data_IF_809006725334
#
_entry.id   IF_809006725334
#
_cell.length_a   1.000
_cell.length_b   1.000
_cell.length_c   1.000
_cell.angle_alpha   90.00
_cell.angle_beta   90.00
_cell.angle_gamma   90.00
#
_symmetry.space_group_name_H-M   'P 1'
#
loop_
_entity.id
_entity.type
_entity.pdbx_description
1 polymer ?
#
# COMPACT_ATOMS: atom_id res chain seq x y z
N UNK A 1 -25.71 -16.38 14.42
CA UNK A 1 -24.93 -16.89 13.19
C UNK A 1 -23.39 -15.66 13.93
N UNK A 2 -22.31 -16.34 14.18
CA UNK A 2 -20.93 -15.51 14.72
C UNK A 2 -20.31 -15.24 13.41
N UNK A 3 -19.99 -13.61 13.44
CA UNK A 3 -19.18 -13.40 12.26
C UNK A 3 -18.00 -13.54 12.25
N UNK A 4 -17.19 -14.05 11.02
CA UNK A 4 -16.04 -14.74 10.69
C UNK A 4 -14.94 -13.94 10.88
N UNK A 5 -15.08 -12.11 11.26
CA UNK A 5 -14.43 -10.99 11.48
C UNK A 5 -14.94 -9.51 11.63
N UNK A 6 -14.23 -8.72 12.36
CA UNK A 6 -14.25 -7.64 12.43
C UNK A 6 -13.44 -6.40 12.12
N UNK A 7 -13.75 -5.93 11.80
CA UNK A 7 -13.35 -4.79 10.95
C UNK A 7 -13.13 -3.71 12.33
N UNK A 8 -11.91 -2.98 12.55
CA UNK A 8 -11.66 -1.88 13.60
C UNK A 8 -11.01 -0.66 12.46
N UNK A 9 -11.85 0.14 12.68
CA UNK A 9 -11.09 1.34 12.15
C UNK A 9 -10.17 2.23 12.85
N UNK A 10 -9.32 2.04 12.68
CA UNK A 10 -8.05 2.33 12.76
C UNK A 10 -7.68 4.41 12.56
N UNK A 11 -7.87 4.58 11.58
CA UNK A 11 -7.97 6.37 11.13
C UNK A 11 -7.99 6.29 9.71
N UNK A 12 -7.53 7.25 9.13
CA UNK A 12 -7.36 7.92 7.76
C UNK A 12 -5.98 8.31 7.32
N UNK A 13 -5.38 7.97 6.16
CA UNK A 13 -3.67 8.30 6.28
C UNK A 13 -4.02 8.82 4.54
N UNK A 14 -3.32 10.30 4.09
CA UNK A 14 -2.82 10.68 3.20
C UNK A 14 -1.68 10.09 2.93
N UNK A 15 -2.03 9.03 1.58
CA UNK A 15 -1.22 8.41 0.86
C UNK A 15 -0.95 8.89 -0.61
N UNK A 16 0.66 8.73 -1.11
CA UNK A 16 0.81 8.62 -2.52
C UNK A 16 0.64 7.81 -2.59
N UNK A 17 -0.24 7.30 -3.71
CA UNK A 17 -0.94 6.48 -4.86
C UNK A 17 -0.38 6.31 -6.13
N UNK A 18 0.94 5.39 -6.40
CA UNK A 18 1.38 5.32 -8.01
C UNK A 18 -0.32 5.06 -9.21
N UNK A 19 0.15 6.14 -10.66
CA UNK A 19 -0.59 6.01 -11.39
C UNK A 19 -0.63 4.47 -11.69
N UNK A 20 -1.93 3.68 -12.34
CA UNK A 20 -2.04 2.62 -13.20
C UNK A 20 -1.04 2.59 -14.32
N UNK A 21 -0.94 3.46 -15.36
CA UNK A 21 -0.32 3.59 -16.17
C UNK A 21 1.65 3.61 -15.94
N UNK A 22 1.46 3.73 -14.59
CA UNK A 22 3.19 3.54 -14.24
C UNK A 22 4.36 2.64 -14.37
N UNK A 23 3.31 1.40 -13.87
CA UNK A 23 3.68 -0.34 -14.88
C UNK A 23 4.47 -0.46 -15.50
N UNK A 24 4.85 0.82 -16.51
CA UNK A 24 5.72 0.53 -17.49
C UNK A 24 7.02 1.70 -17.66
N UNK A 25 6.91 2.32 -16.20
CA UNK A 25 8.28 3.61 -15.83
C UNK A 25 9.00 2.69 -14.89
N UNK A 26 10.12 2.38 -15.61
CA UNK A 26 11.32 1.28 -14.93
C UNK A 26 11.50 1.85 -13.53
N UNK A 27 11.54 1.23 -12.75
CA UNK A 27 11.87 1.76 -11.32
C UNK A 27 13.38 2.19 -11.18
N UNK A 28 14.31 1.98 -11.86
CA UNK A 28 15.56 2.40 -12.03
C UNK A 28 15.28 4.23 -12.27
N UNK A 29 14.30 4.25 -13.47
CA UNK A 29 14.41 5.67 -13.92
C UNK A 29 13.60 6.71 -12.88
N UNK A 30 12.55 6.07 -12.11
CA UNK A 30 11.88 6.63 -10.60
C UNK A 30 13.53 6.73 -10.21
N UNK A 31 14.08 5.66 -9.57
CA UNK A 31 15.37 6.01 -8.76
C UNK A 31 16.25 7.16 -9.45
N UNK A 32 16.47 6.63 -10.26
CA UNK A 32 17.82 8.15 -10.80
C UNK A 32 17.05 9.71 -10.53
N UNK A 33 15.88 9.59 -11.27
CA UNK A 33 15.09 10.93 -11.30
C UNK A 33 15.27 11.63 -9.09
N UNK A 34 15.09 10.97 -8.26
CA UNK A 34 14.85 10.97 -7.27
C UNK A 34 16.13 11.01 -6.19
N UNK A 35 17.19 10.45 -7.06
CA UNK A 35 18.17 10.49 -6.29
C UNK A 35 18.87 11.66 -6.24
N UNK A 36 18.77 12.49 -7.16
CA UNK A 36 19.27 13.92 -6.71
C UNK A 36 18.87 14.67 -5.50
N UNK A 37 17.34 14.58 -4.45
CA UNK A 37 16.77 15.06 -4.05
C UNK A 37 17.61 14.81 -2.56
N UNK A 38 18.15 13.42 -2.75
CA UNK A 38 18.94 12.53 -1.94
C UNK A 38 20.26 12.47 -1.36
N UNK A 39 20.37 13.81 -0.70
CA UNK A 39 22.01 14.33 -0.21
C UNK A 39 22.49 13.17 0.65
N UNK A 40 22.01 12.55 1.71
CA UNK A 40 22.58 12.11 3.13
C UNK A 40 21.97 10.40 2.11
N UNK A 41 23.32 9.71 2.99
CA UNK A 41 23.53 7.79 2.90
C UNK A 41 22.16 7.62 3.80
N UNK A 42 21.49 8.01 4.78
CA UNK A 42 20.02 7.90 5.28
C UNK A 42 18.73 7.84 4.59
N UNK A 43 19.10 8.96 3.62
CA UNK A 43 17.98 9.62 2.63
C UNK A 43 18.10 8.81 1.26
N UNK A 44 19.58 8.18 1.38
CA UNK A 44 19.44 7.36 0.02
C UNK A 44 18.90 5.87 0.17
N UNK A 45 19.14 5.34 1.55
CA UNK A 45 17.90 4.10 2.15
C UNK A 45 17.04 4.03 2.03
N UNK A 46 16.39 5.15 2.68
CA UNK A 46 14.86 5.37 2.75
C UNK A 46 14.51 5.20 1.30
N UNK A 47 15.06 6.42 0.25
CA UNK A 47 15.14 5.93 -1.40
C UNK A 47 15.26 4.23 -2.16
N UNK A 48 15.91 3.67 -1.38
CA UNK A 48 16.27 2.73 -2.15
C UNK A 48 15.01 1.23 -1.59
N UNK A 49 14.58 1.69 -0.36
CA UNK A 49 13.75 1.01 0.41
C UNK A 49 12.37 1.08 -0.18
N UNK A 50 12.18 2.85 -0.61
CA UNK A 50 10.76 2.66 -1.15
C UNK A 50 10.90 1.78 -2.48
N UNK A 51 11.73 2.24 -3.20
CA UNK A 51 11.81 1.70 -4.78
C UNK A 51 11.95 -0.31 -4.83
N UNK A 52 12.53 -0.37 -3.92
CA UNK A 52 11.77 -2.15 -3.97
C UNK A 52 10.80 -2.46 -3.17
N UNK A 53 10.22 -1.63 -2.31
CA UNK A 53 8.48 -1.88 -1.92
C UNK A 53 7.88 -1.89 -3.70
N UNK A 54 8.14 -0.90 -4.33
CA UNK A 54 7.55 -0.50 -5.74
C UNK A 54 7.48 -1.92 -6.00
N UNK A 55 8.84 -2.27 -6.20
CA UNK A 55 9.53 -3.99 -6.78
C UNK A 55 8.87 -5.37 -6.82
N UNK A 56 8.38 -5.24 -5.17
CA UNK A 56 7.98 -5.85 -4.41
C UNK A 56 6.35 -6.48 -5.12
N UNK A 57 5.47 -5.17 -4.97
CA UNK A 57 4.34 -4.88 -5.06
C UNK A 57 3.90 -4.90 -7.21
N UNK A 58 5.18 -4.77 -7.96
CA UNK A 58 4.80 -5.30 -9.06
C UNK A 58 4.90 -6.54 -9.58
N UNK A 59 5.65 -7.50 -8.69
CA UNK A 59 6.38 -8.58 -8.85
C UNK A 59 5.45 -9.39 -8.10
N UNK A 60 4.15 -9.18 -7.48
CA UNK A 60 3.75 -10.00 -6.80
C UNK A 60 2.39 -10.17 -7.73
N UNK A 61 1.60 -11.10 -7.70
CA UNK A 61 0.47 -11.10 -8.37
C UNK A 61 -0.72 -11.07 -7.26
N UNK A 62 -0.62 -11.28 -6.47
CA UNK A 62 -1.84 -10.68 -5.44
C UNK A 62 -2.05 -9.16 -5.26
N UNK A 63 -0.92 -8.63 -5.82
CA UNK A 63 -1.87 -6.91 -5.84
C UNK A 63 -2.07 -6.44 -7.23
N UNK A 64 -2.19 -7.50 -8.37
CA UNK A 64 -1.91 -7.07 -9.83
C UNK A 64 -3.74 -6.07 -9.57
N UNK A 65 -4.66 -6.14 -8.77
CA UNK A 65 -6.05 -5.07 -9.09
C UNK A 65 -5.69 -4.28 -8.03
N UNK A 66 -4.52 -3.91 -7.09
CA UNK A 66 -4.93 -2.62 -6.20
C UNK A 66 -3.55 -1.75 -6.42
N UNK A 67 -4.03 -0.59 -5.75
CA UNK A 67 -2.53 0.36 -6.50
C UNK A 67 -1.25 0.16 -5.07
N UNK A 68 -0.57 0.50 -6.12
CA UNK A 68 0.73 0.67 -4.61
C UNK A 68 0.59 2.03 -4.37
N UNK A 69 0.63 1.93 -2.75
CA UNK A 69 0.62 3.20 -2.30
C UNK A 69 1.50 3.66 -1.14
N UNK A 70 2.12 4.47 -0.80
CA UNK A 70 2.68 5.04 0.60
C UNK A 70 1.97 6.02 1.52
N UNK A 71 2.09 6.16 2.84
CA UNK A 71 1.64 7.50 3.86
C UNK A 71 2.90 8.60 3.13
N UNK A 72 2.31 9.59 2.83
CA UNK A 72 3.21 10.95 2.47
C UNK A 72 4.09 11.41 3.43
N UNK A 73 3.74 10.73 5.15
CA UNK A 73 4.79 11.38 5.91
C UNK A 73 6.05 10.53 5.93
N UNK A 74 5.58 9.08 5.04
CA UNK A 74 6.69 8.26 5.10
C UNK A 74 8.00 9.09 4.13
N UNK A 75 6.87 9.83 2.94
CA UNK A 75 7.87 10.45 1.70
C UNK A 75 8.42 11.81 2.49
N UNK A 76 8.26 12.64 2.89
CA UNK A 76 8.22 13.56 3.80
C UNK A 76 10.49 14.26 3.46
N UNK A 77 10.71 13.08 3.35
CA UNK A 77 12.95 12.91 3.55
C UNK A 77 12.70 13.52 1.96
N UNK A 78 12.37 13.54 0.68
CA UNK A 78 12.40 13.53 -0.46
C UNK A 78 12.42 15.40 -0.60
N UNK A 79 11.88 16.22 0.33
CA UNK A 79 11.36 17.49 -0.03
C UNK A 79 10.95 17.64 -1.42
N UNK A 80 11.65 18.65 -2.42
CA UNK A 80 11.20 18.69 -3.54
C UNK A 80 11.15 17.60 -4.50
N UNK A 81 11.61 16.73 -4.07
CA UNK A 81 11.34 15.36 -5.08
C UNK A 81 10.23 14.77 -4.49
N UNK A 82 9.16 15.38 -3.75
CA UNK A 82 8.07 14.94 -3.77
C UNK A 82 7.18 15.52 -5.17
N UNK A 83 7.67 17.37 -5.49
CA UNK A 83 6.76 17.26 -6.39
C UNK A 83 7.32 16.54 -7.97
N UNK A 84 7.85 16.22 -8.36
CA UNK A 84 8.25 15.04 -8.86
C UNK A 84 7.78 14.34 -9.16
N UNK A 85 7.18 13.92 -8.22
CA UNK A 85 6.58 12.47 -8.02
C UNK A 85 5.10 12.82 -8.43
N UNK A 86 4.49 13.95 -8.47
CA UNK A 86 2.97 14.57 -8.64
C UNK A 86 2.82 14.92 -10.05
N UNK A 87 4.56 15.45 -10.75
CA UNK A 87 4.76 15.31 -12.38
C UNK A 87 4.56 14.22 -13.41
N UNK A 88 4.96 13.22 -12.07
CA UNK A 88 4.69 11.59 -12.63
C UNK A 88 3.52 11.31 -12.37
N UNK A 89 2.81 12.06 -12.39
CA UNK A 89 1.13 11.71 -12.20
C UNK A 89 0.55 10.72 -10.79
N UNK A 90 2.04 10.83 -9.70
CA UNK A 90 1.35 9.85 -8.47
C UNK A 90 0.45 11.27 -7.90
N UNK A 91 -0.49 10.61 -7.15
CA UNK A 91 -2.14 11.39 -6.08
C UNK A 91 -1.92 11.12 -5.34
N UNK A 92 -2.15 12.20 -4.17
CA UNK A 92 -2.07 11.86 -2.94
C UNK A 92 -3.95 11.73 -2.89
N UNK A 93 -4.02 10.34 -2.33
CA UNK A 93 -5.44 10.20 -1.79
C UNK A 93 -5.82 9.56 -0.89
N UNK A 94 -6.88 10.11 0.07
CA UNK A 94 -7.25 9.60 1.73
C UNK A 94 -7.43 7.90 1.16
N UNK A 95 -6.60 7.25 2.13
CA UNK A 95 -6.92 5.78 2.73
C UNK A 95 -7.12 5.65 3.87
N UNK A 96 -8.43 4.73 3.76
CA UNK A 96 -8.81 4.23 5.42
C UNK A 96 -7.98 3.36 5.91
N UNK A 97 -7.82 2.94 7.01
CA UNK A 97 -6.74 2.13 7.52
C UNK A 97 -7.92 1.38 8.85
N UNK A 98 -7.81 0.35 8.50
CA UNK A 98 -8.68 -1.06 9.53
C UNK A 98 -7.29 -2.29 10.06
N UNK A 99 -8.04 -2.58 11.24
CA UNK A 99 -7.47 -3.72 11.50
C UNK A 99 -8.63 -4.58 11.46
N UNK A 100 -8.31 -5.85 11.07
CA UNK A 100 -9.02 -7.37 11.21
C UNK A 100 -9.10 -7.97 12.71
N UNK A 101 -10.30 -8.79 13.01
CA UNK A 101 -10.21 -9.28 13.98
C UNK A 101 -10.89 -10.53 13.41
N UNK A 102 -10.17 -11.42 13.68
CA UNK A 102 -10.67 -12.43 13.04
C UNK A 102 -11.60 -13.44 14.42
N UNK A 103 -12.28 -13.79 14.43
CA UNK A 103 -13.36 -14.60 14.94
C UNK A 103 -12.60 -16.16 15.75
N UNK A 104 -11.38 -15.99 15.51
CA UNK A 104 -10.33 -17.43 16.00
C UNK A 104 -8.96 -17.00 15.97
N UNK A 105 -8.44 -17.50 17.15
CA UNK A 105 -7.38 -17.03 17.46
C UNK A 105 -6.26 -17.46 16.47
N UNK A 106 -5.02 -17.17 16.08
CA UNK A 106 -4.08 -17.39 14.69
C UNK A 106 -3.62 -18.89 14.86
N UNK A 107 -3.63 -19.58 16.62
CA UNK A 107 -3.04 -20.46 16.73
C UNK A 107 -4.20 -21.32 16.34
N UNK A 108 -5.57 -21.27 16.07
CA UNK A 108 -6.58 -22.17 16.27
C UNK A 108 -6.20 -22.98 14.56
N UNK A 109 -6.64 -24.30 14.23
CA UNK A 109 -6.29 -24.96 13.15
C UNK A 109 -7.36 -24.31 12.40
N UNK A 110 -8.61 -23.33 13.07
CA UNK A 110 -9.41 -22.81 11.66
C UNK A 110 -9.30 -21.75 11.08
N UNK A 111 -7.69 -21.32 11.51
CA UNK A 111 -7.68 -19.58 11.21
C UNK A 111 -7.05 -19.72 9.37
N UNK A 112 -6.59 -20.07 9.49
CA UNK A 112 -6.06 -20.29 7.61
C UNK A 112 -7.73 -20.31 6.99
N UNK A 113 -8.69 -21.45 6.77
CA UNK A 113 -9.20 -21.74 6.06
C UNK A 113 -10.44 -20.09 6.42
N UNK A 114 -10.54 -19.59 8.00
CA UNK A 114 -11.61 -18.47 8.19
C UNK A 114 -10.75 -17.16 7.14
N UNK A 115 -8.84 -17.41 7.38
CA UNK A 115 -8.54 -15.83 6.72
C UNK A 115 -8.78 -15.85 5.16
N UNK A 116 -8.97 -17.40 4.04
CA UNK A 116 -8.87 -17.62 3.06
C UNK A 116 -10.26 -16.97 2.93
N UNK A 117 -11.19 -17.02 3.75
CA UNK A 117 -12.53 -16.42 3.31
C UNK A 117 -12.90 -15.45 3.60
N UNK A 118 -12.30 -14.50 4.64
CA UNK A 118 -12.57 -13.37 4.71
C UNK A 118 -11.77 -12.41 3.25
N UNK A 119 -10.50 -13.15 3.18
CA UNK A 119 -10.03 -12.06 2.08
C UNK A 119 -10.69 -12.52 0.53
N UNK A 120 -11.62 -13.00 0.49
CA UNK A 120 -12.66 -13.60 -0.47
C UNK A 120 -13.55 -12.03 -0.28
N UNK A 121 -13.91 -12.47 0.89
CA UNK A 121 -15.23 -11.32 1.08
C UNK A 121 -14.61 -9.87 1.13
N UNK A 122 -13.69 -9.45 1.90
CA UNK A 122 -12.87 -8.25 1.62
C UNK A 122 -12.91 -7.96 -0.48
N UNK A 123 -12.75 -8.78 -0.60
CA UNK A 123 -12.32 -8.36 -2.06
C UNK A 123 -13.66 -8.09 -3.19
N UNK A 124 -14.52 -8.79 -2.57
CA UNK A 124 -16.11 -8.68 -3.06
C UNK A 124 -16.65 -6.87 -2.64
N UNK A 125 -16.10 -6.85 -1.46
CA UNK A 125 -16.99 -4.94 -0.74
C UNK A 125 -15.80 -4.18 -1.12
N UNK A 126 -14.65 -4.07 -1.23
CA UNK A 126 -13.20 -3.36 -1.68
C UNK A 126 -12.41 -3.62 -2.40
N UNK A 127 -11.29 -2.58 -2.83
CA UNK A 127 -9.97 -2.51 -3.26
C UNK A 127 -9.14 -2.34 -1.61
N UNK A 128 -8.15 -3.47 -1.52
CA UNK A 128 -7.34 -3.28 -0.19
C UNK A 128 -6.16 -3.48 -0.95
N UNK A 129 -4.86 -3.40 0.31
CA UNK A 129 -3.74 -3.60 0.80
C UNK A 129 -3.54 -4.09 2.02
N UNK A 130 -2.77 -5.70 2.36
CA UNK A 130 -2.57 -5.76 3.91
C UNK A 130 -1.23 -4.62 4.15
N UNK A 131 -0.88 -4.63 5.39
CA UNK A 131 0.15 -4.13 6.09
C UNK A 131 0.16 -5.06 6.91
N UNK A 132 1.09 -5.42 6.99
CA UNK A 132 1.39 -6.97 7.85
C UNK A 132 0.43 -7.73 8.51
N UNK A 133 0.20 -8.55 8.81
CA UNK A 133 -0.94 -9.65 9.55
C UNK A 133 -2.36 -9.42 9.72
N UNK A 134 -2.58 -8.19 9.64
CA UNK A 134 -4.05 -7.71 10.78
C UNK A 134 -4.19 -6.41 10.23
N UNK A 135 -3.24 -5.80 9.75
CA UNK A 135 -4.09 -4.17 9.06
C UNK A 135 -4.23 -4.41 7.37
N UNK A 136 -5.00 -3.27 7.20
CA UNK A 136 -5.34 -3.18 5.72
C UNK A 136 -5.48 -1.86 5.32
N UNK A 137 -5.36 -1.50 4.25
CA UNK A 137 -5.70 -0.51 3.51
C UNK A 137 -6.71 -0.47 2.80
N UNK A 138 -7.90 0.26 3.06
CA UNK A 138 -8.75 0.56 2.21
C UNK A 138 -9.11 1.89 1.22
N UNK A 139 -8.87 1.24 0.16
CA UNK A 139 -9.09 2.33 -0.99
C UNK A 139 -10.35 2.86 -1.05
N UNK A 140 -10.83 3.82 -0.98
CA UNK A 140 -12.21 4.69 -1.39
C UNK A 140 -11.90 4.33 -3.28
N UNK A 141 -13.39 4.01 -3.61
CA UNK A 141 -13.45 3.61 -5.08
C UNK A 141 -13.19 4.96 -5.73
N UNK A 142 -12.28 5.55 -6.22
CA UNK A 142 -12.01 6.84 -7.28
C UNK A 142 -12.27 6.08 -8.24
N UNK A 143 -13.23 6.88 -9.23
CA UNK A 143 -13.85 5.93 -10.46
C UNK A 143 -12.66 5.96 -11.86
N UNK A 144 -12.36 4.80 -12.43
CA UNK A 144 -10.97 5.05 -13.57
C UNK A 144 -11.90 5.43 -14.79
#
# INVERSE_FOLDING_TARGET
>A
MQGLFNMRYLGKEDHLVMPPLTKLVATQALYDMLFQYVLTPEKEQKLLDFINRIQTHLSDNAYRNTPFSVPVAEMQFLEEGLEELKLLCWQVMPVHVFEIEYSVPVSSPDFEPIKDQVELILSDICVYNWQGDDRILVYSSTPV
#
